data_IF_154622816457
#
_entry.id   IF_154622816457
#
_cell.length_a   1.000
_cell.length_b   1.000
_cell.length_c   1.000
_cell.angle_alpha   90.00
_cell.angle_beta   90.00
_cell.angle_gamma   90.00
#
_symmetry.space_group_name_H-M   'P 1'
#
loop_
_entity.id
_entity.type
_entity.pdbx_description
1 polymer ?
#
# COMPACT_ATOMS: atom_id res chain seq x y z
N UNK A 1 -3.02 7.09 1.84
CA UNK A 1 -3.25 5.83 2.74
C UNK A 1 -3.36 5.89 3.68
N UNK A 2 -3.72 5.36 5.45
CA UNK A 2 -3.19 5.51 6.80
C UNK A 2 -3.07 4.26 7.19
N UNK A 3 -1.07 4.44 7.78
CA UNK A 3 -0.99 3.18 8.07
C UNK A 3 -0.68 3.22 9.91
N UNK A 4 -1.38 2.64 10.41
CA UNK A 4 -2.09 2.73 12.03
C UNK A 4 -0.27 2.29 12.35
N UNK A 5 -0.10 2.51 13.99
CA UNK A 5 0.86 2.31 14.32
C UNK A 5 0.44 1.72 15.87
N UNK A 6 0.64 0.91 16.78
CA UNK A 6 0.72 0.80 17.90
C UNK A 6 1.69 1.20 19.05
N UNK A 7 2.54 2.57 18.98
CA UNK A 7 2.69 3.91 19.48
C UNK A 7 1.28 4.62 18.92
N UNK A 8 1.69 5.94 19.54
CA UNK A 8 1.86 5.93 21.42
C UNK A 8 1.04 4.97 22.31
N UNK A 9 -0.05 4.29 21.80
CA UNK A 9 -0.74 3.24 22.34
C UNK A 9 -1.73 2.40 21.45
N UNK A 10 -2.08 1.40 22.09
CA UNK A 10 -2.56 0.08 21.22
C UNK A 10 -3.84 0.57 20.57
N UNK A 11 -4.13 0.12 18.98
CA UNK A 11 -4.49 0.75 18.04
C UNK A 11 -5.41 -0.40 16.87
N UNK A 12 -6.45 -0.22 17.33
CA UNK A 12 -7.35 -1.50 16.26
C UNK A 12 -6.77 -1.83 14.60
N UNK A 13 -6.97 -0.98 14.60
CA UNK A 13 -6.10 -1.11 12.75
C UNK A 13 -4.68 -1.66 12.76
N UNK A 14 -4.17 -1.57 14.09
CA UNK A 14 -2.73 -1.84 13.72
C UNK A 14 -2.70 -3.76 14.16
N UNK A 15 -3.53 -3.76 14.95
CA UNK A 15 -3.84 -5.06 15.62
C UNK A 15 -4.12 -6.24 14.59
N UNK A 16 -4.83 -5.22 13.54
CA UNK A 16 -5.46 -6.30 12.46
C UNK A 16 -4.22 -7.02 11.13
N UNK A 17 -3.51 -5.54 11.40
CA UNK A 17 -2.32 -6.11 10.29
C UNK A 17 -0.80 -5.39 10.49
N UNK A 18 -0.72 -5.69 12.04
CA UNK A 18 0.57 -5.72 12.98
C UNK A 18 2.33 -4.93 11.81
N UNK A 19 2.42 -6.41 11.30
CA UNK A 19 3.64 -6.87 10.36
C UNK A 19 3.58 -6.07 9.56
N UNK A 20 3.08 -5.67 8.68
CA UNK A 20 3.04 -5.04 7.47
C UNK A 20 3.23 -3.35 7.80
N UNK A 21 2.46 -2.98 8.75
CA UNK A 21 1.88 -1.54 8.94
C UNK A 21 3.51 -1.13 9.33
N UNK A 22 3.98 -2.00 10.75
CA UNK A 22 5.29 -1.63 11.45
C UNK A 22 6.47 -2.29 10.33
N UNK A 23 6.72 -2.54 9.48
CA UNK A 23 7.65 -3.03 8.83
C UNK A 23 7.40 -1.59 7.88
N UNK A 24 6.17 -0.81 7.41
CA UNK A 24 5.92 0.03 6.71
C UNK A 24 6.74 1.39 7.31
N UNK A 25 6.61 1.69 8.63
CA UNK A 25 6.88 2.58 9.85
C UNK A 25 8.25 2.66 9.98
N UNK A 26 8.56 1.18 9.88
CA UNK A 26 10.03 0.65 9.81
C UNK A 26 11.06 1.67 8.48
N UNK A 27 10.72 1.44 7.81
CA UNK A 27 11.05 1.87 6.62
C UNK A 27 11.22 2.86 6.10
N UNK A 28 10.17 3.61 6.63
CA UNK A 28 9.94 5.50 6.37
C UNK A 28 10.73 5.83 7.51
N UNK A 29 11.09 5.25 8.72
CA UNK A 29 11.59 5.65 9.89
C UNK A 29 11.02 6.39 10.51
N UNK A 30 9.50 6.14 10.78
CA UNK A 30 8.90 7.02 11.57
C UNK A 30 9.07 6.67 12.82
N UNK A 31 9.48 7.76 14.32
CA UNK A 31 9.67 7.74 14.69
C UNK A 31 8.37 8.07 16.14
N UNK A 32 7.40 8.96 15.68
CA UNK A 32 5.94 9.18 16.12
C UNK A 32 5.33 9.67 15.34
N UNK A 33 3.74 9.56 16.13
CA UNK A 33 2.66 9.97 15.04
C UNK A 33 1.90 11.17 15.38
N UNK A 34 1.53 12.58 14.42
CA UNK A 34 1.23 11.83 12.86
C UNK A 34 2.54 11.91 12.27
N UNK A 35 2.62 11.49 11.08
CA UNK A 35 3.63 11.97 9.98
C UNK A 35 3.21 11.37 8.89
N UNK A 36 3.64 12.00 8.18
CA UNK A 36 3.30 12.03 6.32
C UNK A 36 4.52 11.87 5.06
N UNK A 37 4.45 10.73 4.70
CA UNK A 37 5.40 10.24 3.94
C UNK A 37 4.59 10.54 2.49
N UNK A 38 5.42 11.29 1.22
CA UNK A 38 5.46 11.58 0.44
C UNK A 38 6.12 11.14 -1.02
N UNK A 39 5.91 10.34 -2.03
CA UNK A 39 6.11 9.57 -3.22
C UNK A 39 7.80 9.01 -2.67
N UNK A 40 7.29 8.13 -1.31
CA UNK A 40 8.71 7.36 -0.69
C UNK A 40 9.37 8.81 0.07
N UNK A 41 9.42 9.59 0.39
CA UNK A 41 10.07 10.74 1.32
C UNK A 41 9.39 11.20 2.48
N UNK A 42 10.32 11.04 3.68
CA UNK A 42 9.75 11.21 4.86
C UNK A 42 10.63 12.10 5.43
N UNK A 43 9.75 13.26 5.60
CA UNK A 43 10.40 14.63 6.61
C UNK A 43 10.24 14.35 7.68
N UNK A 44 11.09 14.62 8.57
CA UNK A 44 11.07 14.09 10.14
C UNK A 44 10.13 15.16 10.74
N UNK A 45 9.29 16.06 9.94
CA UNK A 45 8.58 17.17 10.74
C UNK A 45 7.07 16.53 10.44
N UNK A 46 6.36 17.72 10.91
CA UNK A 46 4.57 17.29 10.92
C UNK A 46 4.29 17.72 9.72
N UNK A 47 2.78 16.93 9.21
CA UNK A 47 2.56 17.09 7.95
C UNK A 47 2.26 18.29 7.46
N UNK A 48 3.12 19.09 6.62
CA UNK A 48 2.37 20.27 5.94
C UNK A 48 1.66 20.43 4.75
N UNK A 49 0.61 20.37 4.61
CA UNK A 49 -0.27 19.99 3.61
C UNK A 49 0.16 20.78 2.20
N UNK A 50 0.75 21.94 2.68
CA UNK A 50 0.46 22.89 1.56
C UNK A 50 1.44 22.47 0.49
N UNK A 51 2.99 22.68 1.30
CA UNK A 51 4.20 21.87 0.77
C UNK A 51 3.59 20.72 0.42
N UNK A 52 3.14 19.56 -0.03
CA UNK A 52 2.67 18.84 -0.02
C UNK A 52 1.69 18.52 -1.44
N UNK A 53 0.71 19.54 -1.58
CA UNK A 53 0.07 19.66 -2.05
C UNK A 53 0.98 20.58 -3.69
N UNK A 54 1.97 21.40 -3.13
CA UNK A 54 2.81 22.04 -4.20
C UNK A 54 3.40 21.04 -4.79
N UNK A 55 3.92 20.19 -4.12
CA UNK A 55 4.85 18.96 -4.77
C UNK A 55 4.11 18.15 -5.44
N UNK A 56 3.24 17.62 -5.28
CA UNK A 56 2.05 16.77 -5.81
C UNK A 56 1.90 17.74 -7.77
N UNK A 57 1.23 18.89 -7.44
CA UNK A 57 1.17 19.78 -9.00
C UNK A 57 2.03 19.84 -9.23
N UNK A 58 3.52 19.62 -9.09
CA UNK A 58 5.34 19.60 -9.41
C UNK A 58 5.09 18.56 -10.10
N UNK A 59 4.84 17.31 -9.07
CA UNK A 59 5.76 16.29 -9.83
C UNK A 59 4.32 15.01 -11.00
N UNK A 60 3.04 15.87 -10.74
CA UNK A 60 1.97 15.75 -11.58
C UNK A 60 2.81 16.39 -13.02
N UNK A 61 3.34 16.75 -13.80
CA UNK A 61 3.90 17.87 -15.11
C UNK A 61 5.11 16.58 -15.31
N UNK A 62 5.43 15.41 -14.56
CA UNK A 62 6.63 14.86 -14.94
C UNK A 62 5.95 13.72 -15.72
N UNK A 63 6.43 13.16 -16.77
CA UNK A 63 6.42 12.06 -17.33
C UNK A 63 6.76 10.56 -16.48
N UNK A 64 5.75 10.29 -15.88
CA UNK A 64 6.16 8.65 -15.55
C UNK A 64 6.76 7.55 -16.34
N UNK A 65 7.78 6.76 -16.09
CA UNK A 65 8.37 6.12 -16.87
C UNK A 65 7.49 4.52 -17.62
N UNK A 66 6.09 4.39 -16.73
CA UNK A 66 5.34 3.01 -16.82
C UNK A 66 4.22 3.72 -16.62
N UNK A 67 2.83 3.21 -17.30
CA UNK A 67 1.76 3.26 -16.90
C UNK A 67 1.33 1.99 -16.37
N UNK A 68 0.53 2.71 -14.88
CA UNK A 68 -0.19 0.95 -14.18
C UNK A 68 -1.48 0.96 -14.25
N UNK A 69 -2.04 -0.18 -15.25
CA UNK A 69 -3.47 -0.45 -14.78
C UNK A 69 -4.10 -1.34 -14.03
N UNK A 70 -4.97 -1.00 -13.07
CA UNK A 70 -5.32 -2.15 -11.86
C UNK A 70 -6.75 -2.57 -12.47
N UNK A 71 -6.47 -3.80 -12.74
CA UNK A 71 -8.18 -4.48 -13.43
C UNK A 71 -8.59 -4.49 -12.17
N UNK A 72 -10.46 -4.75 -12.06
CA UNK A 72 -11.57 -5.45 -11.23
C UNK A 72 -11.01 -6.37 -10.58
N UNK A 73 -10.55 -6.56 -9.30
CA UNK A 73 -10.10 -7.26 -8.85
C UNK A 73 -11.63 -8.44 -8.90
N UNK A 74 -10.83 -9.74 -8.63
CA UNK A 74 -12.11 -11.25 -8.76
C UNK A 74 -12.12 -12.12 -7.78
N UNK A 75 -12.87 -12.13 -7.21
CA UNK A 75 -13.62 -12.84 -5.77
C UNK A 75 -13.17 -14.87 -6.87
N UNK A 76 -12.54 -15.64 -6.64
CA UNK A 76 -12.40 -16.70 -7.24
C UNK A 76 -12.45 -17.83 -5.87
N UNK A 77 -13.05 -18.94 -6.41
CA UNK A 77 -13.63 -19.50 -4.91
C UNK A 77 -12.74 -19.83 -3.60
N UNK A 78 -13.39 -20.56 -2.60
CA UNK A 78 -12.32 -20.55 -1.32
C UNK A 78 -11.99 -19.06 -0.82
N UNK A 79 -12.53 -17.75 -1.24
CA UNK A 79 -12.05 -16.46 -0.42
C UNK A 79 -10.94 -15.91 -0.74
N UNK A 80 -10.66 -16.48 -1.70
CA UNK A 80 -9.22 -15.91 -2.30
C UNK A 80 -9.43 -14.98 -3.39
N UNK A 81 -8.93 -13.11 -3.05
CA UNK A 81 -9.12 -12.23 -3.76
C UNK A 81 -7.95 -12.44 -4.75
N UNK A 82 -8.02 -12.30 -6.20
CA UNK A 82 -7.57 -12.08 -7.05
C UNK A 82 -6.96 -10.78 -7.83
N UNK A 83 -6.05 -10.23 -7.96
CA UNK A 83 -5.81 -9.07 -7.81
C UNK A 83 -4.81 -9.12 -9.12
N UNK A 84 -5.00 -8.09 -10.58
CA UNK A 84 -4.51 -8.07 -11.55
C UNK A 84 -3.73 -6.76 -11.75
N UNK A 85 -3.00 -6.40 -12.20
CA UNK A 85 -2.16 -5.36 -12.26
C UNK A 85 -1.50 -5.24 -14.21
N UNK A 86 -1.68 -4.82 -14.84
CA UNK A 86 -0.78 -4.55 -16.00
C UNK A 86 0.04 -3.10 -16.13
N UNK A 87 1.09 -3.41 -16.28
CA UNK A 87 2.01 -2.71 -16.08
C UNK A 87 2.77 -2.72 -17.39
N UNK A 88 2.68 -0.86 -18.34
CA UNK A 88 3.48 -1.04 -19.85
C UNK A 88 4.48 0.45 -19.56
N UNK A 89 5.23 -0.25 -20.23
CA UNK A 89 7.01 0.93 -19.84
C UNK A 89 6.19 1.88 -21.38
N UNK A 90 6.33 3.46 -21.09
CA UNK A 90 6.35 4.39 -21.80
C UNK A 90 7.81 5.03 -22.12
N UNK A 91 9.07 4.69 -21.29
CA UNK A 91 10.33 5.06 -22.05
C UNK A 91 11.20 3.70 -21.50
N UNK A 92 12.01 3.80 -22.29
CA UNK A 92 13.21 2.84 -22.07
C UNK A 92 13.61 3.08 -20.61
N UNK A 93 13.59 1.35 -19.26
CA UNK A 93 13.97 1.76 -17.95
C UNK A 93 14.59 0.53 -17.56
N UNK A 94 15.66 0.68 -16.81
CA UNK A 94 16.75 -0.36 -16.27
C UNK A 94 17.36 -0.09 -15.13
N UNK A 95 16.59 0.41 -14.24
CA UNK A 95 16.44 0.18 -12.89
C UNK A 95 15.49 -1.01 -12.30
N UNK A 96 15.94 -1.67 -10.86
CA UNK A 96 15.44 -2.41 -10.58
C UNK A 96 13.78 -1.88 -9.92
N UNK A 97 12.81 -2.37 -10.19
CA UNK A 97 11.32 -1.90 -10.06
C UNK A 97 10.58 -2.74 -8.87
N UNK A 98 9.75 -2.40 -8.30
CA UNK A 98 9.35 -2.65 -6.89
C UNK A 98 7.85 -2.18 -7.02
N UNK A 99 6.90 -3.06 -7.15
CA UNK A 99 5.75 -3.19 -7.30
C UNK A 99 4.85 -3.34 -6.35
N UNK A 100 4.15 -2.36 -5.32
CA UNK A 100 3.26 -2.52 -4.49
C UNK A 100 2.18 -2.92 -4.46
N UNK A 101 1.37 -3.72 -3.67
CA UNK A 101 0.00 -3.48 -3.89
C UNK A 101 -0.71 -3.50 -2.23
N UNK A 102 -1.12 -2.96 -2.20
CA UNK A 102 -1.79 -2.44 -0.96
C UNK A 102 -3.60 -2.39 -0.86
N UNK A 103 -4.03 -2.97 0.13
CA UNK A 103 -5.38 -3.62 0.32
C UNK A 103 -5.98 -2.47 1.69
N UNK A 104 -6.46 -1.34 1.07
CA UNK A 104 -6.92 -0.70 2.20
C UNK A 104 -8.68 -0.28 2.08
N UNK A 105 -9.57 -0.02 3.24
CA UNK A 105 -10.44 0.27 3.40
C UNK A 105 -11.00 1.50 4.47
N UNK A 106 -12.10 2.28 4.36
CA UNK A 106 -12.95 3.05 5.04
C UNK A 106 -13.56 2.65 6.08
N UNK A 107 -13.36 3.25 7.16
CA UNK A 107 -13.86 2.57 8.87
C UNK A 107 -14.04 3.47 9.19
N UNK A 108 -15.14 3.66 10.01
CA UNK A 108 -15.66 4.36 11.13
C UNK A 108 -15.40 4.28 12.55
N UNK A 109 -14.18 4.40 13.10
CA UNK A 109 -13.74 4.34 14.37
C UNK A 109 -14.12 5.48 15.35
N UNK A 110 -15.22 5.70 15.87
CA UNK A 110 -15.52 6.93 16.51
C UNK A 110 -14.81 7.98 15.74
N UNK A 111 -14.26 8.39 14.64
CA UNK A 111 -14.27 9.04 13.35
C UNK A 111 -14.12 8.53 12.28
N UNK A 112 -14.51 9.32 10.75
CA UNK A 112 -14.23 8.01 9.51
C UNK A 112 -12.68 8.86 9.03
N UNK A 113 -12.16 7.20 9.17
CA UNK A 113 -11.09 7.22 8.32
C UNK A 113 -11.13 6.67 6.83
N UNK A 114 -10.40 7.43 5.93
CA UNK A 114 -10.17 6.75 4.61
C UNK A 114 -8.49 6.20 4.39
N UNK A 115 -8.93 5.41 3.62
CA UNK A 115 -8.13 4.52 3.19
C UNK A 115 -7.07 3.85 4.20
N UNK A 116 -7.55 3.44 5.37
CA UNK A 116 -7.02 2.55 6.18
C UNK A 116 -6.64 1.71 5.39
N UNK A 117 -5.02 0.63 5.80
CA UNK A 117 -4.15 -0.38 5.21
C UNK A 117 -4.95 -1.44 5.85
N UNK A 118 -5.08 -2.43 5.38
CA UNK A 118 -5.42 -3.94 5.72
C UNK A 118 -4.44 -5.02 5.41
N UNK A 119 -3.98 -4.94 4.43
CA UNK A 119 -2.99 -5.91 3.95
C UNK A 119 -2.10 -5.00 2.63
N UNK A 120 -1.03 -5.66 2.74
CA UNK A 120 0.39 -5.27 2.00
C UNK A 120 0.64 -6.70 0.86
N UNK A 121 0.30 -6.51 -0.18
CA UNK A 121 0.75 -8.07 -1.10
C UNK A 121 2.13 -8.09 -1.92
N UNK A 122 2.64 -8.83 -2.03
CA UNK A 122 2.44 -10.58 -1.37
C UNK A 122 2.57 -10.00 0.09
N UNK A 123 3.84 -8.89 0.76
CA UNK A 123 4.09 -8.04 2.09
C UNK A 123 4.82 -7.20 1.86
N UNK A 124 5.17 -6.50 2.66
CA UNK A 124 5.63 -5.31 3.39
C UNK A 124 6.87 -4.81 1.95
N UNK A 125 7.64 -5.90 1.79
CA UNK A 125 8.16 -5.29 0.55
C UNK A 125 8.06 -5.21 -0.42
N UNK A 126 6.73 -6.26 -1.20
CA UNK A 126 5.99 -5.85 -2.20
C UNK A 126 6.70 -7.05 -3.31
N UNK A 127 6.50 -6.95 -4.69
CA UNK A 127 7.23 -7.80 -5.57
C UNK A 127 8.19 -6.86 -6.61
N UNK A 128 9.35 -7.37 -5.96
CA UNK A 128 10.42 -7.22 -7.46
C UNK A 128 10.56 -7.55 -8.40
N UNK A 129 10.58 -7.09 -9.64
CA UNK A 129 10.41 -7.49 -10.52
C UNK A 129 11.99 -7.78 -11.32
N UNK A 130 11.97 -8.92 -11.86
CA UNK A 130 13.32 -9.04 -12.22
C UNK A 130 14.01 -7.62 -13.61
N UNK A 131 15.19 -7.51 -13.42
CA UNK A 131 16.01 -6.27 -13.49
C UNK A 131 16.19 -6.85 -15.24
N UNK A 132 15.07 -6.35 -15.74
CA UNK A 132 14.32 -6.34 -17.49
C UNK A 132 15.00 -4.78 -17.98
N UNK A 133 16.13 -4.50 -19.09
CA UNK A 133 15.99 -3.63 -19.89
C UNK A 133 14.34 -3.30 -20.32
N UNK A 134 13.83 -2.65 -20.05
CA UNK A 134 12.59 -2.52 -20.54
C UNK A 134 12.79 -1.29 -21.61
N UNK A 135 12.07 -2.00 -22.86
CA UNK A 135 11.44 -1.53 -24.12
C UNK A 135 10.76 -0.52 -24.14
N UNK A 136 10.44 0.41 -24.73
CA UNK A 136 8.96 1.02 -25.29
C UNK A 136 8.01 0.25 -25.71
N UNK A 137 6.96 0.03 -24.61
CA UNK A 137 6.04 -0.58 -24.66
C UNK A 137 5.83 -1.93 -24.16
N UNK A 138 6.86 -2.48 -23.73
CA UNK A 138 7.20 -3.89 -22.90
C UNK A 138 5.85 -3.70 -22.11
N UNK A 139 5.24 -4.63 -21.93
CA UNK A 139 4.44 -4.98 -20.80
C UNK A 139 4.27 -6.11 -19.86
N UNK A 140 4.10 -6.43 -18.52
CA UNK A 140 4.01 -7.22 -17.69
C UNK A 140 2.63 -7.22 -17.30
N UNK A 141 2.32 -8.32 -16.62
CA UNK A 141 0.48 -8.32 -15.99
C UNK A 141 1.44 -9.24 -14.77
N UNK A 142 1.42 -8.79 -13.55
CA UNK A 142 1.23 -9.03 -12.01
C UNK A 142 0.03 -9.43 -11.61
N UNK A 143 -0.23 -10.66 -10.87
CA UNK A 143 -1.22 -11.51 -10.62
C UNK A 143 -0.99 -11.69 -9.08
N UNK A 144 -1.52 -11.26 -8.46
CA UNK A 144 -1.64 -11.57 -6.48
C UNK A 144 -2.98 -12.14 -6.23
N UNK A 145 -2.77 -13.37 -5.56
CA UNK A 145 -3.82 -13.80 -4.61
C UNK A 145 -3.38 -13.69 -3.33
N UNK A 146 -4.89 -13.20 -2.51
CA UNK A 146 -4.63 -12.93 -1.33
C UNK A 146 -6.18 -13.87 -0.78
N UNK A 147 -5.62 -14.44 0.58
CA UNK A 147 -6.54 -15.40 0.95
C UNK A 147 -7.11 -15.22 2.06
N UNK A 148 -8.40 -14.27 2.32
CA UNK A 148 -9.04 -14.05 3.16
C UNK A 148 -9.79 -14.87 4.34
N UNK A 149 -8.76 -16.42 4.19
CA UNK A 149 -9.40 -17.17 4.81
C UNK A 149 -9.34 -17.09 6.74
N UNK A 150 -7.75 -16.09 7.21
CA UNK A 150 -7.63 -15.74 8.30
C UNK A 150 -8.73 -14.64 8.99
N UNK A 151 -9.16 -13.85 8.07
CA UNK A 151 -9.81 -12.62 8.71
C UNK A 151 -11.66 -13.22 8.80
N UNK A 152 -12.16 -14.11 8.93
CA UNK A 152 -13.19 -14.45 9.50
C UNK A 152 -13.75 -15.30 10.97
N UNK A 153 -11.82 -15.55 11.37
CA UNK A 153 -11.54 -16.44 12.72
C UNK A 153 -11.67 -14.98 13.89
N UNK A 154 -11.20 -13.54 13.28
CA UNK A 154 -11.31 -12.51 14.11
C UNK A 154 -12.10 -11.85 14.27
N UNK A 155 -12.97 -11.89 13.58
CA UNK A 155 -14.68 -11.53 13.56
C UNK A 155 -15.57 -12.59 14.11
N UNK A 156 -15.47 -13.33 15.02
CA UNK A 156 -15.77 -14.53 15.44
C UNK A 156 -14.91 -14.50 16.77
N UNK A 157 -14.79 -13.57 18.09
CA UNK A 157 -14.49 -13.66 19.54
C UNK A 157 -15.84 -13.19 19.85
N UNK A 158 -16.56 -14.28 20.48
CA UNK A 158 -17.61 -13.99 21.13
C UNK A 158 -17.50 -13.19 22.60
N UNK A 159 -18.19 -12.31 22.92
CA UNK A 159 -18.16 -11.58 24.22
C UNK A 159 -18.31 -12.71 25.06
N UNK A 160 -17.72 -12.74 26.02
CA UNK A 160 -17.51 -13.41 27.36
C UNK A 160 -18.82 -12.61 28.27
N UNK A 161 -19.88 -12.77 28.06
CA UNK A 161 -20.63 -12.47 29.83
C UNK A 161 -19.78 -13.64 30.58
#
# INVERSE_FOLDING_TARGET
MHYHTDFPGPDAFNVANEKDLSGRTFFYRVRAVPRLVVDGESKGSLPNYLQVAQRYSRYALLLTPFALTVLPPKLSGQNILQINARLKALIPFNHLLVVQVVLARSSNAGKNYHYVVRKMLPDVAGTFLEAKNWQVGDSLVINLDWSMIRWRARSMSPVYE
#
